data_IF_815293427365
#
_entry.id   IF_815293427365
#
_cell.length_a   1.000
_cell.length_b   1.000
_cell.length_c   1.000
_cell.angle_alpha   90.00
_cell.angle_beta   90.00
_cell.angle_gamma   90.00
#
_symmetry.space_group_name_H-M   'P 1'
#
loop_
_entity.id
_entity.type
_entity.pdbx_description
1 polymer ?
#
# COMPACT_ATOMS: atom_id res chain seq x y z
N UNK A 1 14.85 5.54 15.04
CA UNK A 1 13.81 4.24 15.16
C UNK A 1 12.66 4.46 15.16
N UNK A 2 11.65 3.51 13.78
CA UNK A 2 10.59 3.54 13.43
C UNK A 2 9.82 2.08 14.07
N UNK A 3 8.83 2.41 14.69
CA UNK A 3 8.44 1.85 16.02
C UNK A 3 7.71 0.80 15.49
N UNK A 4 8.14 -0.64 15.64
CA UNK A 4 7.36 -1.92 15.94
C UNK A 4 6.42 -2.34 15.29
N UNK A 5 5.24 -1.58 14.58
CA UNK A 5 4.65 -2.52 13.32
C UNK A 5 4.58 -1.93 12.17
N UNK A 6 5.65 -1.23 11.64
CA UNK A 6 6.11 -0.95 10.20
C UNK A 6 7.11 -2.00 9.95
N UNK A 7 6.68 -2.49 8.01
CA UNK A 7 7.69 -3.28 7.82
C UNK A 7 7.89 -2.33 6.25
N UNK A 8 9.46 -3.06 5.85
CA UNK A 8 9.25 -2.45 4.51
C UNK A 8 8.73 -3.24 3.49
N UNK A 9 8.77 -2.54 2.34
CA UNK A 9 8.08 -3.26 1.25
C UNK A 9 8.07 -3.95 0.48
N UNK A 10 9.64 -4.37 0.73
CA UNK A 10 10.65 -5.69 0.88
C UNK A 10 10.19 -6.63 0.70
N UNK A 11 9.97 -6.77 2.50
CA UNK A 11 9.58 -7.44 3.39
C UNK A 11 8.26 -8.06 3.72
N UNK A 12 7.67 -7.25 2.48
CA UNK A 12 6.26 -8.08 2.38
C UNK A 12 5.83 -9.21 1.75
N UNK A 13 5.54 -10.40 2.76
CA UNK A 13 5.59 -11.85 1.70
C UNK A 13 4.80 -12.01 0.44
N UNK A 14 5.25 -12.54 -0.54
CA UNK A 14 4.83 -12.53 -1.53
C UNK A 14 3.28 -12.69 -2.14
N UNK A 15 2.96 -13.70 -1.15
CA UNK A 15 1.59 -14.29 -1.18
C UNK A 15 0.44 -13.73 -0.22
N UNK A 16 0.94 -12.63 0.70
CA UNK A 16 0.31 -11.58 1.36
C UNK A 16 -0.71 -11.18 0.15
N UNK A 17 -2.19 -11.24 1.05
CA UNK A 17 -3.51 -11.61 0.20
C UNK A 17 -3.77 -9.70 1.28
N UNK A 18 -3.58 -8.93 -0.50
CA UNK A 18 -3.89 -7.53 -0.08
C UNK A 18 -5.73 -6.85 -0.02
N UNK A 19 -6.72 -7.35 0.57
CA UNK A 19 -8.09 -7.67 -0.01
C UNK A 19 -8.18 -6.00 -0.19
N UNK A 20 -9.32 -5.75 -0.55
CA UNK A 20 -10.45 -4.63 -1.85
C UNK A 20 -10.60 -4.25 0.22
N UNK A 21 -10.62 -3.08 0.53
CA UNK A 21 -11.06 -2.30 1.69
C UNK A 21 -10.11 -2.22 2.69
N UNK A 22 -8.95 -2.88 2.49
CA UNK A 22 -7.83 -3.01 3.35
C UNK A 22 -6.65 -1.24 3.03
N UNK A 23 -6.69 -0.66 4.31
CA UNK A 23 -5.71 0.71 4.68
C UNK A 23 -4.64 -0.16 4.25
N UNK A 24 -3.69 0.55 3.47
CA UNK A 24 -2.36 0.44 2.74
C UNK A 24 -1.89 1.80 3.78
N UNK A 25 -1.16 1.76 5.09
CA UNK A 25 -0.69 2.94 5.16
C UNK A 25 0.82 2.81 4.68
N UNK A 26 1.10 3.99 4.35
CA UNK A 26 2.96 4.58 3.58
C UNK A 26 3.53 5.59 4.30
N UNK A 27 4.47 5.61 4.28
CA UNK A 27 5.84 6.56 5.10
C UNK A 27 6.59 5.96 3.75
N UNK A 28 7.19 7.08 3.17
CA UNK A 28 8.34 7.05 2.46
C UNK A 28 9.28 8.17 2.26
N UNK A 29 10.82 8.45 2.98
CA UNK A 29 11.61 9.23 3.62
C UNK A 29 11.66 10.29 2.80
N UNK A 30 11.41 9.96 1.35
CA UNK A 30 12.02 11.02 0.35
C UNK A 30 10.43 12.38 0.56
N UNK A 31 9.54 12.25 0.45
CA UNK A 31 8.20 12.52 0.65
C UNK A 31 7.95 12.96 1.56
N UNK A 32 8.60 12.86 3.01
CA UNK A 32 7.94 13.04 4.39
C UNK A 32 9.38 13.88 4.94
N UNK A 33 10.16 14.27 4.09
CA UNK A 33 11.24 15.24 4.68
C UNK A 33 10.77 16.31 5.33
N UNK A 34 9.41 17.23 5.11
CA UNK A 34 8.97 18.53 5.36
C UNK A 34 8.02 18.63 6.74
N UNK A 35 7.47 17.22 7.00
CA UNK A 35 6.15 16.95 7.83
C UNK A 35 6.38 16.45 8.73
N UNK A 36 6.95 16.62 10.25
CA UNK A 36 7.53 15.86 10.97
C UNK A 36 6.99 15.20 12.34
N UNK A 37 5.23 15.17 12.33
CA UNK A 37 4.24 14.56 12.99
C UNK A 37 3.44 14.04 12.02
N UNK A 38 3.07 12.88 11.95
CA UNK A 38 1.69 12.01 11.21
C UNK A 38 2.01 12.04 9.68
N UNK A 39 3.53 11.36 9.19
CA UNK A 39 4.39 11.61 8.59
C UNK A 39 4.37 10.30 7.65
N UNK A 40 2.96 9.94 7.34
CA UNK A 40 2.47 8.95 6.39
C UNK A 40 1.23 8.84 5.55
N UNK A 41 0.71 8.35 4.17
CA UNK A 41 -0.50 8.37 3.89
C UNK A 41 -1.20 7.30 4.00
N UNK A 42 -2.45 7.36 4.20
CA UNK A 42 -3.25 6.01 4.49
C UNK A 42 -3.75 6.21 2.82
N UNK A 43 -3.93 4.80 2.51
CA UNK A 43 -4.24 4.55 1.18
C UNK A 43 -5.30 3.53 1.41
N UNK A 44 -6.53 3.88 0.66
CA UNK A 44 -7.52 2.29 0.55
C UNK A 44 -7.44 1.55 -0.45
N UNK A 45 -7.18 0.40 -0.69
CA UNK A 45 -7.40 -0.47 -1.78
C UNK A 45 -8.65 -0.48 -1.70
N UNK A 46 -9.15 -0.06 -3.29
CA UNK A 46 -10.22 0.17 -4.01
C UNK A 46 -10.43 -0.55 -5.51
N UNK A 47 -11.82 -0.86 -5.85
CA UNK A 47 -12.39 -1.18 -7.09
C UNK A 47 -11.87 0.18 -8.30
N UNK A 48 -11.52 -0.37 -8.77
CA UNK A 48 -11.41 0.83 -10.29
C UNK A 48 -12.79 0.51 -11.08
N UNK A 49 -13.82 1.59 -11.19
CA UNK A 49 -14.69 1.25 -11.96
C UNK A 49 -15.09 0.25 -13.38
N UNK A 50 -15.75 -0.78 -13.53
CA UNK A 50 -15.66 -1.53 -14.96
C UNK A 50 -14.43 -1.89 -15.57
N UNK A 51 -13.28 -2.29 -14.32
CA UNK A 51 -12.21 -3.18 -14.23
C UNK A 51 -11.75 -3.81 -12.93
N UNK A 52 -12.09 -5.19 -13.32
CA UNK A 52 -12.02 -6.59 -13.01
C UNK A 52 -10.00 -7.36 -12.72
N UNK A 53 -9.14 -6.39 -13.35
CA UNK A 53 -7.91 -6.89 -13.65
C UNK A 53 -7.23 -6.15 -12.34
N UNK A 54 -7.46 -5.42 -12.29
CA UNK A 54 -7.08 -4.38 -11.18
C UNK A 54 -7.64 -4.22 -9.37
N UNK A 55 -7.07 -3.73 -8.55
CA UNK A 55 -7.61 -2.76 -7.58
C UNK A 55 -6.58 -1.40 -7.58
N UNK A 56 -6.71 -0.16 -6.96
CA UNK A 56 -6.10 1.17 -6.88
C UNK A 56 -6.07 1.20 -5.38
N UNK A 57 -4.61 1.67 -5.20
CA UNK A 57 -4.67 2.16 -3.82
C UNK A 57 -4.54 4.42 -3.68
N UNK A 58 -6.21 4.30 -3.07
CA UNK A 58 -6.11 6.15 -3.30
C UNK A 58 -6.21 6.77 -1.88
N UNK A 59 -5.61 7.57 -1.97
CA UNK A 59 -5.15 8.27 -1.41
C UNK A 59 -6.52 8.77 0.04
N UNK A 60 -6.41 8.38 0.81
CA UNK A 60 -7.70 9.19 1.93
C UNK A 60 -7.41 10.72 2.80
N UNK A 61 -5.62 10.84 2.42
CA UNK A 61 -5.59 12.74 2.97
C UNK A 61 -6.01 13.28 1.97
N UNK A 62 -6.83 14.28 1.99
CA UNK A 62 -7.32 14.79 0.88
C UNK A 62 -6.12 15.81 0.69
N UNK A 63 -6.04 16.41 -0.32
CA UNK A 63 -4.84 17.46 -1.44
C UNK A 63 -3.50 17.47 -1.43
N UNK A 64 -2.93 16.30 -0.73
CA UNK A 64 -1.29 16.24 -0.72
C UNK A 64 -0.38 14.65 -1.38
N UNK A 65 -1.44 14.29 -1.51
CA UNK A 65 -1.14 12.71 -2.02
C UNK A 65 -0.67 12.37 -3.41
N UNK A 66 -1.53 13.03 -4.08
CA UNK A 66 -2.17 12.35 -5.13
C UNK A 66 -3.00 11.35 -5.23
N UNK A 67 -4.54 11.55 -5.68
CA UNK A 67 -5.73 10.55 -5.57
C UNK A 67 -5.58 9.20 -5.54
N UNK A 68 -4.73 8.65 -6.41
CA UNK A 68 -3.91 7.44 -6.79
C UNK A 68 -2.74 7.58 -6.89
N UNK A 69 -1.97 6.40 -5.69
CA UNK A 69 -0.40 5.88 -5.72
C UNK A 69 -0.36 4.92 -6.21
N UNK A 70 -0.68 3.89 -6.37
CA UNK A 70 -0.36 2.80 -7.35
C UNK A 70 -1.73 1.83 -7.67
N UNK A 71 -1.64 0.80 -8.84
CA UNK A 71 -2.25 -0.02 -9.20
C UNK A 71 -1.75 -1.14 -9.10
N UNK A 72 -2.98 -2.34 -8.41
CA UNK A 72 -2.37 -3.70 -8.56
C UNK A 72 -2.98 -4.51 -8.99
N UNK A 73 -2.81 -5.62 -9.81
CA UNK A 73 -2.99 -6.45 -10.39
C UNK A 73 -3.97 -7.81 -9.76
N UNK A 74 -5.33 -7.72 -9.65
CA UNK A 74 -5.60 -8.87 -9.06
C UNK A 74 -5.19 -10.18 -9.17
N UNK A 75 -5.67 -11.26 -8.52
CA UNK A 75 -6.00 -12.46 -9.18
C UNK A 75 -7.12 -12.74 -9.80
N UNK A 76 -7.11 -13.75 -10.92
CA UNK A 76 -8.44 -14.04 -11.38
C UNK A 76 -9.53 -14.10 -10.79
N UNK A 77 -10.81 -13.71 -10.57
CA UNK A 77 -11.54 -14.21 -10.19
C UNK A 77 -12.31 -13.48 -8.46
N UNK A 78 -11.06 -12.39 -8.37
CA UNK A 78 -10.85 -12.36 -6.96
C UNK A 78 -11.25 -10.93 -6.76
N UNK A 79 -10.82 -10.54 -5.68
CA UNK A 79 -11.29 -9.04 -4.99
C UNK A 79 -9.99 -8.77 -4.04
N UNK A 80 -8.82 -9.22 -3.85
CA UNK A 80 -7.54 -9.17 -3.85
C UNK A 80 -6.08 -9.12 -4.56
N UNK A 81 -5.77 -8.22 -4.27
CA UNK A 81 -4.08 -8.37 -4.98
C UNK A 81 -2.84 -9.19 -3.89
N UNK A 82 -1.80 -9.35 -4.44
CA UNK A 82 -0.74 -10.12 -3.88
C UNK A 82 0.20 -9.75 -3.26
N UNK A 83 1.52 -9.62 -2.53
CA UNK A 83 2.41 -8.90 -1.58
C UNK A 83 3.47 -8.44 -2.62
N UNK A 84 3.40 -9.79 -3.75
CA UNK A 84 4.28 -9.14 -4.94
C UNK A 84 4.16 -7.79 -5.68
N UNK A 85 2.89 -7.98 -5.91
CA UNK A 85 2.18 -7.12 -6.59
C UNK A 85 2.76 -5.16 -6.17
N UNK A 86 2.28 -5.20 -5.17
CA UNK A 86 2.61 -4.12 -3.96
C UNK A 86 3.79 -4.05 -3.82
N UNK A 87 5.00 -4.88 -4.43
CA UNK A 87 6.30 -4.35 -4.26
C UNK A 87 6.72 -4.01 -5.34
N UNK A 88 6.00 -4.83 -6.15
CA UNK A 88 6.57 -4.62 -8.37
C UNK A 88 6.21 -2.75 -8.15
N UNK A 89 5.11 -2.20 -7.77
CA UNK A 89 4.92 -1.36 -7.53
C UNK A 89 5.72 0.20 -7.10
N UNK A 90 5.35 -0.08 -6.04
CA UNK A 90 6.05 0.44 -4.77
C UNK A 90 7.48 0.68 -4.17
N UNK A 91 7.93 -0.60 -4.95
CA UNK A 91 9.54 -0.56 -4.23
C UNK A 91 10.75 0.13 -5.02
N UNK A 92 11.19 1.24 -4.29
CA UNK A 92 12.02 2.24 -5.17
C UNK A 92 13.46 1.95 -5.11
N UNK A 93 13.97 0.63 -4.78
CA UNK A 93 15.47 0.12 -4.71
C UNK A 93 16.33 0.50 -3.83
N UNK A 94 15.23 1.53 -2.85
CA UNK A 94 16.20 1.92 -1.79
C UNK A 94 15.73 1.76 -0.52
N UNK A 95 15.16 0.86 -0.28
CA UNK A 95 14.04 0.49 0.78
C UNK A 95 14.12 1.74 1.55
N UNK A 96 13.44 2.67 0.94
CA UNK A 96 12.70 4.02 2.18
C UNK A 96 11.30 3.89 1.82
N UNK A 97 10.66 2.55 1.31
CA UNK A 97 8.88 2.78 1.40
C UNK A 97 8.52 1.60 2.22
N UNK A 98 8.27 1.85 3.45
CA UNK A 98 7.59 0.80 4.37
C UNK A 98 5.80 1.21 4.21
N UNK A 99 5.36 0.07 4.68
CA UNK A 99 3.61 -0.08 4.73
C UNK A 99 3.32 -0.76 6.32
N UNK A 100 2.29 -0.20 6.31
CA UNK A 100 1.56 -1.07 7.34
C UNK A 100 -0.15 -0.99 7.44
N UNK A 101 -0.76 -2.41 7.65
CA UNK A 101 -1.89 -3.02 6.88
C UNK A 101 -3.02 -2.42 7.87
N UNK A 102 -4.25 -2.23 8.05
CA UNK A 102 -5.10 -2.17 8.64
C UNK A 102 -6.58 -2.04 7.86
N UNK A 103 -7.28 -3.35 7.86
CA UNK A 103 -7.13 -4.13 9.14
C UNK A 103 -5.71 -5.40 9.13
N UNK A 104 -5.36 -6.13 9.78
CA UNK A 104 -4.03 -6.44 9.77
C UNK A 104 -4.20 -7.93 8.45
N UNK A 105 -3.52 -7.72 7.59
CA UNK A 105 -3.55 -9.24 6.39
C UNK A 105 -2.84 -9.65 7.30
N UNK A 106 -3.86 -10.92 7.70
CA UNK A 106 -3.71 -12.46 8.40
C UNK A 106 -3.00 -13.51 7.06
N UNK A 107 -2.01 -14.08 7.11
CA UNK A 107 -1.59 -15.04 6.21
C UNK A 107 -1.74 -16.21 6.68
N UNK A 108 -2.80 -17.17 6.67
CA UNK A 108 -2.72 -18.45 7.33
C UNK A 108 -2.62 -20.00 6.17
#
# INVERSE_FOLDING_TARGET
>A
MIKNDWISVQEVEDDTRIWAGTIVRVFKEELNKDNIQDNFYDYIVSFIYDNNEYLQLTCLTQGEGGNIVSVLQTEPDSNYSLGKELKRMMDDGKNSVFVKFSPKCIVN
#
